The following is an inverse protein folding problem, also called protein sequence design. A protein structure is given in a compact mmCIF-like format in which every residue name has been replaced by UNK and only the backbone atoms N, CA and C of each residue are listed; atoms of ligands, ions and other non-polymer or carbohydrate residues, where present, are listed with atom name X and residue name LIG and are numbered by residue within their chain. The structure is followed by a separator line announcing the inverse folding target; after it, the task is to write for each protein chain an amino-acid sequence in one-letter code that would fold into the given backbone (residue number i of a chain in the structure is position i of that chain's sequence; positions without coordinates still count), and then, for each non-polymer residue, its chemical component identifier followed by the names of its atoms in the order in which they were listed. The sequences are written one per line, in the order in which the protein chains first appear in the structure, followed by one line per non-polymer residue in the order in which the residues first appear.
data_IF_711617117661
#
_entry.id   IF_711617117661
#
_cell.length_a   1.000
_cell.length_b   1.000
_cell.length_c   1.000
_cell.angle_alpha   90.00
_cell.angle_beta   90.00
_cell.angle_gamma   90.00
#
_symmetry.space_group_name_H-M   'P 1'
#
loop_
_entity.id
_entity.type
_entity.pdbx_description
1 polymer ?
#
# COMPACT_ATOMS: atom_id res chain seq x y z
N UNK A 1 -6.82 -2.64 18.42
CA UNK A 1 -6.84 -2.38 19.46
C UNK A 1 -7.79 -1.12 20.49
N UNK A 2 -7.85 -1.57 21.63
CA UNK A 2 -8.45 -0.72 22.42
C UNK A 2 -8.20 0.85 21.96
N UNK A 3 -9.20 1.29 21.87
CA UNK A 3 -9.50 2.54 21.13
C UNK A 3 -8.69 3.80 22.55
N UNK A 4 -7.32 3.61 22.42
CA UNK A 4 -7.06 4.51 23.74
C UNK A 4 -7.10 6.14 23.46
N UNK A 5 -8.33 5.92 22.76
CA UNK A 5 -8.06 7.94 22.10
C UNK A 5 -8.75 8.62 23.36
N UNK A 6 -9.52 7.85 24.66
CA UNK A 6 -10.34 8.47 26.14
C UNK A 6 -9.04 8.97 26.57
N UNK A 7 -7.68 8.83 26.79
CA UNK A 7 -6.74 9.16 26.98
C UNK A 7 -5.40 10.07 26.32
N UNK A 8 -6.04 10.77 25.38
CA UNK A 8 -5.19 11.61 24.37
C UNK A 8 -5.15 12.53 25.54
N UNK A 9 -5.56 13.15 26.18
CA UNK A 9 -5.08 14.52 27.35
C UNK A 9 -4.26 13.92 28.60
N UNK A 10 -4.08 12.65 29.03
CA UNK A 10 -3.12 12.13 29.90
C UNK A 10 -1.99 11.72 29.13
N UNK A 11 -0.97 12.29 30.40
CA UNK A 11 0.63 12.33 30.04
C UNK A 11 1.02 10.58 29.94
N UNK A 12 1.35 10.36 28.97
CA UNK A 12 2.83 9.20 28.67
C UNK A 12 1.56 7.92 28.75
N UNK A 13 0.53 8.35 28.19
CA UNK A 13 -0.48 6.85 28.01
C UNK A 13 0.06 5.63 26.63
N UNK A 14 -0.20 4.38 26.84
CA UNK A 14 0.01 4.08 25.89
C UNK A 14 -0.60 4.53 23.82
N UNK A 15 0.46 4.41 22.93
CA UNK A 15 0.23 4.71 21.74
C UNK A 15 -1.20 5.00 20.94
N UNK A 16 -2.05 5.85 20.59
CA UNK A 16 -3.31 5.02 19.81
C UNK A 16 -3.46 4.33 18.52
N UNK A 17 -2.44 4.62 17.88
CA UNK A 17 -2.26 3.82 16.66
C UNK A 17 -2.77 4.87 15.36
N UNK A 18 -2.48 3.99 14.42
CA UNK A 18 -3.04 4.76 12.91
C UNK A 18 -4.28 4.27 12.83
N UNK A 19 -4.43 2.97 12.96
CA UNK A 19 -5.63 2.26 12.80
C UNK A 19 -7.00 3.07 13.74
N UNK A 20 -7.13 3.35 14.85
CA UNK A 20 -8.44 4.12 15.17
C UNK A 20 -8.71 5.54 15.13
N UNK A 21 -7.14 6.05 14.82
CA UNK A 21 -7.26 7.22 13.97
C UNK A 21 -7.74 7.42 12.67
N UNK A 22 -7.37 6.77 12.11
CA UNK A 22 -8.03 6.31 10.79
C UNK A 22 -9.20 5.95 10.18
N UNK A 23 -9.96 5.03 11.01
CA UNK A 23 -11.09 5.11 11.01
C UNK A 23 -12.36 6.17 11.72
N UNK A 24 -11.83 6.96 12.59
CA UNK A 24 -12.65 8.48 12.99
C UNK A 24 -12.63 9.10 11.43
N UNK A 25 -11.39 8.97 11.01
CA UNK A 25 -11.05 9.79 9.62
C UNK A 25 -12.28 9.11 8.80
N UNK A 26 -12.05 8.38 8.45
CA UNK A 26 -12.85 7.92 7.40
C UNK A 26 -14.05 7.34 7.41
N UNK A 27 -14.99 7.73 8.76
CA UNK A 27 -16.39 7.95 9.53
C UNK A 27 -16.40 9.71 9.50
N UNK A 28 -15.65 10.12 8.79
CA UNK A 28 -15.72 11.39 8.62
C UNK A 28 -15.77 12.52 10.04
N UNK A 29 -15.49 12.15 11.23
CA UNK A 29 -15.49 12.30 12.19
C UNK A 29 -14.18 13.61 12.47
N UNK A 30 -14.47 14.44 13.14
CA UNK A 30 -13.94 15.86 13.13
C UNK A 30 -12.55 15.24 14.30
N UNK A 31 -11.32 15.41 13.48
CA UNK A 31 -10.32 14.85 14.21
C UNK A 31 -9.88 16.12 15.00
N UNK A 32 -10.21 17.87 14.74
CA UNK A 32 -9.17 18.81 15.11
C UNK A 32 -9.50 18.67 16.58
N UNK A 33 -10.33 18.44 16.84
CA UNK A 33 -10.05 18.19 18.64
C UNK A 33 -9.44 17.78 19.43
N UNK A 34 -9.13 16.58 18.69
CA UNK A 34 -7.79 15.44 19.56
C UNK A 34 -6.96 16.05 18.85
N UNK A 35 -6.30 16.23 17.60
CA UNK A 35 -5.33 16.84 17.38
C UNK A 35 -5.02 17.94 17.99
N UNK A 36 -5.90 18.97 19.10
CA UNK A 36 -5.46 20.21 20.12
C UNK A 36 -5.24 19.28 21.22
N UNK A 37 -5.73 17.93 21.49
CA UNK A 37 -5.45 17.46 22.68
C UNK A 37 -3.96 17.29 22.99
N UNK A 38 -3.50 16.67 21.66
CA UNK A 38 -2.40 15.33 21.23
C UNK A 38 -1.45 16.40 21.72
N UNK A 39 -1.30 17.63 20.89
CA UNK A 39 -0.54 19.03 20.28
C UNK A 39 -0.05 19.30 22.22
N UNK A 40 -1.20 19.91 22.85
CA UNK A 40 -1.14 20.27 23.96
C UNK A 40 -0.48 19.29 24.90
N UNK A 41 -0.76 18.14 25.08
CA UNK A 41 -0.10 17.18 25.64
C UNK A 41 1.24 17.13 25.19
N UNK A 42 1.88 16.95 23.92
CA UNK A 42 2.74 17.23 23.62
C UNK A 42 4.17 18.27 23.71
N UNK A 43 3.43 19.46 24.20
CA UNK A 43 4.02 20.66 24.67
C UNK A 43 4.28 20.83 25.87
N UNK A 44 3.07 19.60 26.74
CA UNK A 44 3.38 20.08 28.03
C UNK A 44 4.47 18.68 28.73
N UNK A 45 4.48 17.72 27.60
CA UNK A 45 5.12 16.74 27.57
C UNK A 45 6.65 16.76 27.04
N UNK A 46 7.25 17.35 26.64
CA UNK A 46 8.12 16.96 25.55
C UNK A 46 9.04 15.32 25.33
N UNK A 47 8.75 14.55 26.19
CA UNK A 47 9.83 13.46 26.49
C UNK A 47 8.23 12.58 25.83
N UNK A 48 7.29 13.06 25.80
CA UNK A 48 6.23 11.99 25.40
C UNK A 48 6.12 11.14 23.85
N UNK A 49 6.62 10.85 23.34
CA UNK A 49 7.00 10.62 21.71
C UNK A 49 5.95 10.01 21.89
N UNK A 50 4.94 8.99 22.19
CA UNK A 50 3.63 9.10 21.91
C UNK A 50 2.68 9.43 21.35
N UNK A 51 2.80 10.72 22.02
CA UNK A 51 1.49 12.15 21.75
C UNK A 51 2.09 12.98 20.51
N UNK A 52 3.60 12.81 19.99
CA UNK A 52 4.00 13.16 19.15
C UNK A 52 3.82 12.52 17.78
N UNK A 53 3.75 11.09 17.83
CA UNK A 53 3.49 9.96 16.67
C UNK A 53 1.83 10.54 16.44
N UNK A 54 1.22 10.15 17.63
CA UNK A 54 -0.48 10.25 17.24
C UNK A 54 -1.01 11.18 16.53
N UNK A 55 -0.26 12.68 16.95
CA UNK A 55 -0.74 13.90 16.96
C UNK A 55 0.10 14.16 14.80
N UNK A 56 1.25 13.46 14.71
CA UNK A 56 1.94 13.56 13.50
C UNK A 56 0.83 12.91 12.17
N UNK A 57 0.24 11.42 13.20
CA UNK A 57 -0.85 10.99 12.18
C UNK A 57 -2.21 11.81 12.18
N UNK A 58 -2.34 12.07 12.99
CA UNK A 58 -3.73 13.33 12.19
C UNK A 58 -3.85 14.32 11.86
N UNK A 59 -2.46 14.82 11.66
CA UNK A 59 -1.72 16.15 10.89
C UNK A 59 -2.19 15.39 9.32
N UNK A 60 -1.34 14.33 8.84
CA UNK A 60 -1.65 13.45 8.08
C UNK A 60 -3.16 13.26 7.53
N UNK A 61 -3.70 12.76 8.21
CA UNK A 61 -5.32 12.77 8.50
C UNK A 61 -5.99 13.70 7.85
N UNK A 62 -5.41 14.96 8.19
CA UNK A 62 -5.86 16.66 8.34
C UNK A 62 -5.33 17.18 7.05
N UNK A 63 -4.85 16.45 6.18
CA UNK A 63 -4.32 17.25 5.21
C UNK A 63 -2.99 17.96 5.35
N UNK A 64 -2.19 17.92 6.70
CA UNK A 64 -0.79 19.03 6.69
C UNK A 64 0.40 18.08 6.61
N UNK A 65 0.36 17.16 5.35
CA UNK A 65 1.71 16.69 4.77
C UNK A 65 3.02 16.68 5.64
N UNK A 66 3.40 18.30 5.22
CA UNK A 66 4.99 18.90 5.58
C UNK A 66 4.95 19.08 7.34
N UNK A 67 3.89 19.38 7.89
CA UNK A 67 4.01 19.84 9.46
C UNK A 67 4.03 18.05 9.89
N UNK A 68 3.33 17.36 9.73
CA UNK A 68 3.20 15.72 10.20
C UNK A 68 4.31 15.13 9.69
N UNK A 69 5.02 15.26 8.82
CA UNK A 69 6.62 14.72 8.92
C UNK A 69 7.23 15.27 9.60
N UNK A 70 7.59 16.44 9.74
CA UNK A 70 8.69 16.75 10.82
C UNK A 70 8.02 16.56 12.07
N UNK A 71 6.64 16.55 12.54
CA UNK A 71 6.53 16.05 13.72
C UNK A 71 7.05 14.26 14.09
N UNK A 72 6.62 13.76 12.89
CA UNK A 72 6.78 12.73 13.26
C UNK A 72 8.55 12.13 12.88
N UNK A 73 9.16 13.16 12.49
CA UNK A 73 10.53 12.76 12.68
C UNK A 73 11.02 13.39 14.19
N UNK A 74 10.31 14.35 14.83
CA UNK A 74 10.55 14.33 16.02
C UNK A 74 10.15 13.06 17.12
N UNK A 75 9.16 12.65 16.34
CA UNK A 75 8.52 11.21 17.35
C UNK A 75 9.83 10.40 17.46
N UNK A 76 10.15 10.13 16.48
CA UNK A 76 11.03 8.85 16.30
C UNK A 76 12.96 9.47 17.18
N UNK A 77 13.01 10.53 17.05
CA UNK A 77 14.34 10.83 17.03
C UNK A 77 14.15 11.13 18.95
N UNK A 78 13.03 11.45 19.61
CA UNK A 78 13.13 10.66 20.90
C UNK A 78 13.09 8.92 21.48
N UNK A 79 12.19 8.70 20.10
CA UNK A 79 11.78 7.14 20.70
C UNK A 79 11.49 6.57 19.04
N UNK A 80 12.06 5.49 19.04
CA UNK A 80 12.29 4.88 17.66
C UNK A 80 11.53 3.50 17.42
N UNK A 81 10.86 3.24 18.50
CA UNK A 81 10.60 1.57 19.29
C UNK A 81 9.06 2.11 19.53
N UNK A 82 7.86 1.49 19.05
CA UNK A 82 6.60 1.88 19.59
C UNK A 82 5.95 0.19 19.21
N UNK A 83 5.53 0.21 20.68
CA UNK A 83 4.40 -1.18 20.95
C UNK A 83 2.87 -0.86 21.16
N UNK A 84 2.40 -1.55 20.48
CA UNK A 84 0.76 -2.20 20.04
C UNK A 84 0.64 -2.90 20.58
N UNK A 85 0.02 -3.22 21.80
CA UNK A 85 -0.80 -4.59 22.88
C UNK A 85 -1.25 -5.59 21.89
N UNK A 86 -1.70 -6.46 21.52
CA UNK A 86 -2.73 -7.92 21.25
C UNK A 86 -3.89 -7.42 22.33
N UNK A 87 -4.98 -7.34 21.51
CA UNK A 87 -6.38 -6.76 21.94
C UNK A 87 -6.71 -8.47 23.05
N UNK A 88 -6.06 -9.43 22.94
CA UNK A 88 -6.20 -10.59 23.87
C UNK A 88 -5.75 -10.27 25.15
N UNK A 89 -5.54 -11.04 26.29
CA UNK A 89 -5.61 -10.98 27.44
C UNK A 89 -3.99 -11.87 27.55
N UNK A 90 -3.60 -12.55 26.58
CA UNK A 90 -2.65 -13.52 26.19
C UNK A 90 -1.93 -13.40 25.18
N UNK A 91 -0.80 -12.77 24.59
CA UNK A 91 -0.64 -12.43 23.01
C UNK A 91 -0.06 -13.70 23.01
N UNK A 92 -0.51 -14.20 21.52
CA UNK A 92 -0.44 -15.33 20.95
C UNK A 92 1.14 -15.76 20.12
N UNK A 93 1.52 -14.30 19.22
CA UNK A 93 2.36 -14.14 18.19
C UNK A 93 3.05 -12.73 18.62
N UNK A 94 4.40 -12.47 18.94
CA UNK A 94 5.24 -11.38 19.07
C UNK A 94 5.67 -11.26 16.98
N UNK A 95 5.68 -10.03 17.31
CA UNK A 95 5.47 -9.22 15.31
C UNK A 95 6.65 -8.38 15.66
N UNK A 96 7.96 -8.37 15.44
CA UNK A 96 8.31 -7.40 15.25
C UNK A 96 8.61 -6.26 13.60
N UNK A 97 8.29 -5.29 13.82
CA UNK A 97 8.16 -4.43 12.20
C UNK A 97 9.05 -3.33 12.13
N UNK A 98 9.74 -3.60 10.97
CA UNK A 98 10.92 -2.94 10.54
C UNK A 98 10.16 -1.30 9.74
N UNK A 99 9.93 -0.02 10.09
CA UNK A 99 9.32 0.99 9.67
C UNK A 99 10.42 2.44 9.09
N UNK A 100 10.34 2.71 8.03
CA UNK A 100 10.59 3.89 7.60
C UNK A 100 10.07 5.20 8.03
N UNK A 101 10.57 6.05 7.69
CA UNK A 101 9.81 7.83 7.88
C UNK A 101 8.88 7.75 6.85
N UNK A 102 7.43 8.35 6.59
CA UNK A 102 6.98 8.91 5.76
C UNK A 102 5.17 8.97 6.11
N UNK A 103 4.45 8.97 4.61
CA UNK A 103 3.46 9.11 4.95
C UNK A 103 2.56 7.28 5.10
N UNK A 104 1.57 7.81 5.44
CA UNK A 104 0.71 6.29 5.54
C UNK A 104 0.77 5.38 4.58
N UNK A 105 0.94 5.13 3.38
CA UNK A 105 1.81 4.76 2.26
C UNK A 105 2.78 4.32 2.14
N UNK A 106 3.74 5.12 2.89
CA UNK A 106 4.70 4.54 3.24
C UNK A 106 5.89 3.25 3.87
N UNK A 107 5.10 2.61 4.29
CA UNK A 107 5.15 1.69 5.42
C UNK A 107 3.61 0.65 4.83
N UNK A 108 3.77 -0.56 4.85
CA UNK A 108 2.63 -1.78 4.96
C UNK A 108 1.93 -1.27 6.30
N UNK A 109 0.68 -0.89 6.28
CA UNK A 109 -0.28 -0.41 7.00
C UNK A 109 -0.74 -1.50 8.09
N UNK A 110 -0.20 -2.61 8.50
CA UNK A 110 -0.27 -3.53 9.06
C UNK A 110 -1.18 -3.51 10.81
N UNK A 111 -1.09 -2.48 11.53
CA UNK A 111 -2.25 -2.36 11.68
C UNK A 111 -3.27 -2.88 11.91
N UNK A 112 -3.88 -2.36 10.04
CA UNK A 112 -5.26 -2.89 9.90
C UNK A 112 -5.22 -4.26 9.43
N UNK A 113 -3.88 -5.02 9.22
CA UNK A 113 -4.50 -6.56 8.83
C UNK A 113 -4.16 -7.45 10.44
N UNK A 114 -4.40 -6.61 11.80
CA UNK A 114 -3.85 -7.19 13.20
C UNK A 114 -4.63 -6.69 13.76
N UNK A 115 -5.73 -5.89 13.93
CA UNK A 115 -7.10 -5.53 14.02
C UNK A 115 -7.76 -6.59 14.55
N UNK A 116 -8.29 -6.84 16.13
CA UNK A 116 -8.69 -7.88 16.91
C UNK A 116 -7.68 -9.20 17.00
N UNK A 117 -7.02 -9.28 16.65
CA UNK A 117 -5.82 -10.46 16.49
C UNK A 117 -5.10 -10.21 17.92
N UNK A 118 -4.79 -12.00 18.13
CA UNK A 118 -3.81 -12.49 18.97
C UNK A 118 -2.36 -11.86 19.00
N UNK A 119 -1.99 -11.30 18.11
CA UNK A 119 -0.44 -10.28 17.82
C UNK A 119 -0.37 -9.20 18.29
N UNK A 120 0.89 -9.39 19.39
CA UNK A 120 1.38 -7.73 19.95
C UNK A 120 2.14 -7.44 18.70
N UNK A 121 2.28 -6.12 18.38
CA UNK A 121 3.25 -5.60 17.45
C UNK A 121 4.26 -4.68 18.01
N UNK A 122 5.29 -4.81 17.18
CA UNK A 122 6.17 -3.68 18.11
C UNK A 122 7.02 -3.01 16.34
N UNK A 123 6.88 -2.02 16.83
CA UNK A 123 7.30 -0.91 15.03
C UNK A 123 8.35 -0.46 15.63
N UNK A 124 9.78 -0.99 15.26
CA UNK A 124 11.18 -0.03 14.88
C UNK A 124 11.06 0.88 13.90
N UNK A 125 11.29 2.16 13.79
CA UNK A 125 11.51 3.11 12.74
C UNK A 125 12.89 3.61 12.54
N UNK A 126 13.51 3.37 11.57
CA UNK A 126 14.70 3.25 10.99
C UNK A 126 15.03 4.61 9.81
N UNK A 127 15.77 5.24 9.72
CA UNK A 127 16.20 6.57 8.93
C UNK A 127 17.70 5.76 8.14
N UNK A 128 18.01 6.66 7.40
CA UNK A 128 19.30 6.24 6.81
C UNK A 128 20.41 7.02 7.58
N UNK A 129 20.22 7.56 8.65
CA UNK A 129 21.00 8.13 9.66
C UNK A 129 21.35 7.53 10.97
N UNK A 130 19.88 6.88 11.22
CA UNK A 130 19.74 6.20 12.84
C UNK A 130 20.62 5.05 12.88
N UNK A 131 21.04 4.82 14.09
CA UNK A 131 21.83 3.89 14.55
C UNK A 131 21.09 2.64 14.84
N UNK A 132 21.51 1.12 14.30
CA UNK A 132 21.04 0.13 14.32
C UNK A 132 20.69 -0.10 15.88
N UNK A 133 19.74 -0.28 16.57
CA UNK A 133 19.49 -0.78 17.53
C UNK A 133 20.25 -1.61 18.43
N UNK A 134 21.44 -2.26 19.52
CA UNK A 134 22.23 -2.95 20.12
C UNK A 134 21.45 -4.11 21.00
N UNK A 135 20.23 -3.89 20.61
CA UNK A 135 18.87 -4.63 21.22
C UNK A 135 17.75 -4.62 20.89
N UNK A 136 16.57 -5.43 20.10
CA UNK A 136 15.64 -5.61 19.82
C UNK A 136 14.61 -6.32 21.01
N UNK A 137 13.52 -5.69 21.25
CA UNK A 137 12.26 -6.59 21.92
C UNK A 137 12.30 -8.34 21.42
N UNK A 138 12.63 -8.95 22.07
CA UNK A 138 12.24 -10.96 21.60
C UNK A 138 11.17 -10.88 21.14
N UNK A 139 10.68 -11.69 20.29
CA UNK A 139 10.08 -11.88 18.99
C UNK A 139 10.23 -12.89 18.34
N UNK A 140 8.50 -13.60 17.02
CA UNK A 140 8.84 -14.64 17.00
C UNK A 140 9.22 -14.55 15.08
N UNK A 141 8.48 -13.23 14.85
CA UNK A 141 8.81 -13.04 13.54
C UNK A 141 9.09 -11.47 13.24
N UNK A 142 9.71 -11.20 12.71
CA UNK A 142 10.13 -10.43 11.74
C UNK A 142 9.39 -9.34 10.50
N UNK A 143 8.84 -8.60 10.29
CA UNK A 143 8.15 -8.08 8.64
C UNK A 143 8.97 -7.02 8.54
N UNK A 144 9.28 -6.83 7.37
CA UNK A 144 9.78 -5.12 6.95
C UNK A 144 8.56 -4.39 5.82
N UNK A 145 8.38 -3.53 6.46
CA UNK A 145 7.18 -3.19 6.19
C UNK A 145 6.90 -1.72 5.54
N UNK A 146 8.55 -1.05 5.10
CA UNK A 146 8.98 -0.37 4.29
C UNK A 146 8.69 -0.39 3.18
N UNK A 147 7.88 0.71 2.52
CA UNK A 147 6.85 0.43 0.87
C UNK A 147 8.91 0.45 -0.17
N UNK A 148 8.34 0.27 -1.03
CA UNK A 148 9.55 0.73 -2.42
C UNK A 148 8.69 2.14 -2.94
N UNK A 149 10.06 2.86 -2.88
CA UNK A 149 9.37 4.58 -3.74
C UNK A 149 11.29 4.56 -3.91
N UNK A 150 11.25 5.14 -4.16
CA UNK A 150 12.32 6.10 -5.06
C UNK A 150 13.18 6.94 -3.48
N UNK A 151 12.70 7.13 -2.76
CA UNK A 151 12.64 7.63 -1.09
C UNK A 151 13.26 6.27 -0.35
N UNK A 152 12.79 5.39 -0.55
CA UNK A 152 12.89 4.47 0.30
C UNK A 152 13.67 3.50 -0.32
N UNK A 153 14.26 3.39 -1.57
CA UNK A 153 15.10 2.47 -2.30
C UNK A 153 16.46 2.49 -1.31
N UNK A 154 17.58 3.67 -0.59
CA UNK A 154 18.25 3.64 -0.24
C UNK A 154 18.45 2.78 1.39
N UNK A 155 17.24 2.88 1.46
CA UNK A 155 17.11 2.38 3.26
C UNK A 155 16.88 1.07 3.29
N UNK A 156 16.00 0.60 2.06
CA UNK A 156 15.77 -1.03 1.33
C UNK A 156 16.98 -1.69 1.45
N UNK A 157 18.46 -0.71 0.85
CA UNK A 157 19.31 -1.17 0.21
C UNK A 157 20.28 -1.73 1.57
N UNK A 158 20.15 -0.45 2.46
CA UNK A 158 20.66 -0.73 4.03
C UNK A 158 19.91 -1.90 4.78
N UNK A 159 18.84 -2.03 4.93
CA UNK A 159 17.82 -3.22 5.76
C UNK A 159 18.46 -4.44 5.02
N UNK A 160 18.45 -4.67 3.31
CA UNK A 160 18.79 -6.18 2.84
C UNK A 160 20.26 -6.27 3.56
N UNK A 161 21.64 -5.41 3.97
CA UNK A 161 22.77 -5.88 4.44
C UNK A 161 22.22 -6.55 6.19
N UNK A 162 21.30 -5.82 6.85
CA UNK A 162 20.65 -6.16 8.00
C UNK A 162 19.89 -7.71 8.16
N UNK A 163 19.53 -7.81 7.39
CA UNK A 163 17.94 -8.93 7.98
C UNK A 163 18.73 -10.32 6.87
N UNK A 164 19.76 -10.14 6.55
CA UNK A 164 20.65 -10.96 5.77
C UNK A 164 21.31 -12.23 7.17
N UNK A 165 21.46 -11.95 8.02
CA UNK A 165 21.74 -12.93 8.88
C UNK A 165 20.73 -12.67 10.38
N UNK A 166 19.78 -12.05 9.95
CA UNK A 166 18.22 -11.87 11.15
C UNK A 166 18.64 -13.29 11.77
N UNK A 167 18.74 -13.68 13.28
CA UNK A 167 17.85 -14.70 14.01
C UNK A 167 16.85 -15.13 14.34
N UNK A 168 16.00 -14.46 13.58
CA UNK A 168 14.44 -15.23 13.23
C UNK A 168 13.75 -14.60 11.57
N UNK A 169 12.78 -15.34 11.39
CA UNK A 169 11.97 -15.52 10.26
C UNK A 169 12.07 -13.86 9.66
N UNK A 170 11.78 -13.75 8.50
CA UNK A 170 11.96 -12.23 8.01
C UNK A 170 10.77 -12.10 6.96
N UNK A 171 9.81 -11.75 6.83
CA UNK A 171 8.62 -11.32 6.20
C UNK A 171 8.84 -10.76 5.19
N UNK A 172 8.69 -10.78 3.77
CA UNK A 172 9.32 -9.46 2.97
C UNK A 172 10.96 -9.24 2.83
N UNK A 173 11.55 -9.89 2.35
CA UNK A 173 12.89 -9.74 2.44
C UNK A 173 13.00 -7.84 1.64
N UNK A 174 14.05 -7.22 1.76
CA UNK A 174 13.98 -5.86 1.27
C UNK A 174 14.73 -5.45 -0.49
N UNK A 175 15.36 -6.65 -0.66
CA UNK A 175 15.30 -6.69 -2.01
C UNK A 175 14.50 -7.23 -2.95
N UNK A 176 13.40 -8.13 -2.36
CA UNK A 176 12.61 -8.13 -3.15
C UNK A 176 10.96 -6.96 -2.97
N UNK A 177 11.39 -6.38 -2.07
CA UNK A 177 10.27 -4.97 -1.81
C UNK A 177 10.84 -4.27 -3.09
N UNK A 178 12.42 -3.67 -3.03
CA UNK A 178 13.16 -2.81 -4.17
C UNK A 178 12.67 -3.12 -5.07
N UNK A 179 12.40 -3.94 -5.98
CA UNK A 179 11.84 -4.45 -6.97
C UNK A 179 10.54 -3.88 -7.56
N UNK A 180 10.10 -4.05 -6.70
CA UNK A 180 8.33 -3.49 -6.54
C UNK A 180 7.68 -1.75 -7.76
N UNK A 181 9.16 -1.32 -8.06
CA UNK A 181 8.61 -0.23 -9.23
C UNK A 181 8.11 -0.72 -9.83
N UNK A 182 7.26 0.43 -10.64
CA UNK A 182 6.37 0.17 -11.72
C UNK A 182 7.16 -0.45 -13.04
N UNK A 183 8.76 -0.50 -13.15
CA UNK A 183 9.67 -0.79 -14.48
C UNK A 183 9.66 -2.05 -13.98
N UNK A 184 10.36 -2.23 -12.42
CA UNK A 184 10.73 -3.57 -12.03
C UNK A 184 9.93 -4.72 -12.19
N UNK A 185 8.81 -4.11 -11.83
CA UNK A 185 7.28 -5.64 -12.03
C UNK A 185 7.21 -5.78 -13.20
N UNK A 186 7.42 -4.61 -14.47
CA UNK A 186 7.24 -4.58 -15.68
C UNK A 186 8.13 -5.63 -16.05
N UNK A 187 9.43 -5.58 -15.67
CA UNK A 187 10.61 -5.95 -15.79
C UNK A 187 10.54 -7.89 -15.78
N UNK A 188 9.95 -7.53 -14.80
CA UNK A 188 9.83 -9.29 -13.77
C UNK A 188 8.18 -10.07 -14.34
N UNK A 189 7.44 -9.34 -14.82
CA UNK A 189 6.36 -9.90 -15.13
C UNK A 189 6.38 -10.04 -17.00
N UNK A 190 7.19 -9.70 -17.35
CA UNK A 190 7.28 -9.51 -18.95
C UNK A 190 7.36 -11.42 -19.59
N UNK A 191 6.13 -11.34 -20.18
CA UNK A 191 6.14 -12.84 -21.06
C UNK A 191 5.37 -13.89 -20.06
N UNK A 192 4.75 -13.51 -19.24
CA UNK A 192 3.97 -14.29 -18.32
C UNK A 192 2.45 -14.71 -19.33
N UNK A 193 2.21 -15.81 -19.19
CA UNK A 193 0.84 -16.35 -20.15
C UNK A 193 0.02 -15.77 -19.00
N UNK A 194 -1.35 -15.38 -19.40
CA UNK A 194 -2.72 -15.18 -19.57
C UNK A 194 -2.24 -13.82 -18.19
N UNK A 195 -1.05 -12.81 -18.56
CA UNK A 195 -0.82 -11.54 -17.81
C UNK A 195 -0.80 -10.39 -18.87
N UNK A 196 -1.62 -9.56 -18.41
CA UNK A 196 -1.24 -8.45 -19.39
C UNK A 196 -0.58 -6.87 -18.57
N UNK A 197 0.81 -6.98 -18.93
CA UNK A 197 1.52 -6.55 -18.25
C UNK A 197 2.44 -5.52 -19.17
N UNK A 198 1.54 -4.23 -19.62
CA UNK A 198 2.09 -3.09 -20.45
C UNK A 198 3.54 -2.79 -20.35
N UNK A 199 4.58 -2.78 -21.06
CA UNK A 199 5.73 -1.89 -20.95
C UNK A 199 5.61 -0.25 -20.52
N UNK A 200 6.23 -0.34 -19.23
CA UNK A 200 6.37 0.55 -18.42
C UNK A 200 7.92 1.12 -18.50
N UNK A 201 8.12 2.29 -18.83
CA UNK A 201 9.24 2.81 -18.99
C UNK A 201 9.12 4.18 -18.26
N UNK A 202 10.66 4.42 -17.87
CA UNK A 202 11.08 5.66 -17.18
C UNK A 202 11.41 6.09 -17.98
N UNK A 203 11.19 7.21 -18.43
CA UNK A 203 11.83 8.73 -18.78
C UNK A 203 12.06 10.22 -18.52
N UNK A 204 12.96 10.90 -18.78
CA UNK A 204 13.09 12.06 -18.32
C UNK A 204 12.01 13.21 -19.02
N UNK A 205 11.80 14.26 -18.77
CA UNK A 205 11.06 15.23 -19.20
C UNK A 205 11.23 16.00 -20.50
N UNK A 206 12.44 15.83 -20.97
CA UNK A 206 13.09 16.20 -21.98
C UNK A 206 12.55 15.74 -23.57
N UNK A 207 12.66 14.13 -22.85
CA UNK A 207 12.01 12.80 -23.56
C UNK A 207 10.65 12.96 -24.12
N UNK A 208 9.93 13.00 -23.10
CA UNK A 208 8.27 13.26 -23.12
C UNK A 208 8.47 14.63 -23.76
N UNK A 209 9.06 15.85 -23.64
CA UNK A 209 8.73 16.89 -24.47
C UNK A 209 8.98 16.77 -26.03
N UNK A 210 9.98 16.11 -26.17
CA UNK A 210 10.74 15.98 -27.85
C UNK A 210 9.36 14.74 -28.56
N UNK A 211 8.63 13.92 -27.31
CA UNK A 211 7.60 13.36 -28.02
C UNK A 211 6.22 14.18 -28.68
N UNK A 212 6.02 15.50 -27.32
CA UNK A 212 5.15 16.60 -27.74
C UNK A 212 5.71 17.24 -28.62
N UNK A 213 6.84 17.67 -29.05
CA UNK A 213 7.24 18.11 -30.38
C UNK A 213 7.35 17.36 -31.37
N UNK A 214 6.64 15.71 -31.44
CA UNK A 214 7.01 15.45 -32.80
C UNK A 214 8.81 15.50 -33.30
N UNK A 215 9.56 15.35 -32.63
CA UNK A 215 11.13 15.11 -32.58
C UNK A 215 11.38 13.15 -32.37
N UNK A 216 10.72 12.60 -31.39
CA UNK A 216 10.91 11.51 -31.14
C UNK A 216 8.97 10.93 -31.64
N UNK A 217 9.59 9.26 -32.09
CA UNK A 217 7.96 9.25 -32.01
C UNK A 217 7.77 7.51 -30.63
N UNK A 218 6.14 7.34 -30.49
CA UNK A 218 6.08 6.27 -29.64
C UNK A 218 6.79 5.45 -30.17
N UNK A 219 6.61 4.67 -30.68
CA UNK A 219 7.46 3.45 -31.19
C UNK A 219 9.03 3.57 -30.50
N UNK A 220 9.70 4.64 -30.54
CA UNK A 220 11.18 4.82 -30.39
C UNK A 220 11.12 4.97 -28.48
N UNK A 221 10.11 5.20 -27.85
CA UNK A 221 10.01 4.92 -26.04
C UNK A 221 9.56 3.46 -25.93
N UNK A 222 8.20 3.44 -26.68
CA UNK A 222 7.70 1.58 -26.18
C UNK A 222 7.14 1.31 -27.88
N UNK A 223 8.35 0.40 -27.81
CA UNK A 223 8.57 -0.49 -29.28
C UNK A 223 7.07 -1.26 -28.91
N UNK A 224 6.78 -1.28 -30.72
CA UNK A 224 4.92 -1.85 -30.82
C UNK A 224 4.10 -1.30 -30.09
N UNK A 225 4.26 -0.20 -29.90
CA UNK A 225 2.78 -0.18 -28.78
C UNK A 225 2.18 1.75 -29.75
N UNK A 226 1.23 2.67 -30.05
CA UNK A 226 1.28 3.64 -30.06
C UNK A 226 0.08 4.29 -29.28
N UNK A 227 -0.34 5.74 -29.68
CA UNK A 227 -1.37 5.94 -28.56
C UNK A 227 -2.60 5.18 -28.43
N UNK A 228 -3.74 5.07 -27.72
CA UNK A 228 -3.28 6.15 -26.52
C UNK A 228 -2.39 6.04 -25.32
N UNK A 229 -1.77 7.02 -25.11
CA UNK A 229 -0.14 6.39 -23.57
C UNK A 229 -1.15 6.54 -22.76
N UNK A 230 -0.66 6.53 -21.61
CA UNK A 230 -0.34 6.87 -20.06
C UNK A 230 0.74 7.11 -19.32
N UNK A 231 0.81 8.61 -18.76
CA UNK A 231 1.97 9.32 -18.29
C UNK A 231 1.33 9.58 -16.86
N UNK A 232 2.55 9.45 -15.75
CA UNK A 232 2.93 9.68 -15.04
C UNK A 232 3.81 10.50 -14.27
N UNK A 233 3.95 11.38 -13.25
CA UNK A 233 5.13 11.56 -12.59
C UNK A 233 5.47 10.30 -11.49
N UNK A 234 6.90 10.63 -11.73
CA UNK A 234 7.75 9.36 -10.15
C UNK A 234 7.47 10.03 -9.01
N UNK A 235 7.23 8.76 -8.38
CA UNK A 235 6.74 9.24 -7.13
C UNK A 235 5.30 9.94 -6.68
N UNK A 236 4.88 9.61 -7.29
CA UNK A 236 2.54 10.41 -7.68
C UNK A 236 2.30 9.21 -7.02
N UNK A 237 1.35 9.28 -6.16
CA UNK A 237 0.29 7.87 -5.89
C UNK A 237 -1.05 8.98 -5.73
N UNK A 238 -1.91 7.73 -6.61
CA UNK A 238 -3.23 7.61 -6.27
C UNK A 238 -3.51 8.54 -7.33
N UNK A 239 -3.36 8.30 -8.83
CA UNK A 239 -3.83 8.44 -9.56
C UNK A 239 -2.80 10.56 -9.91
N UNK A 240 -2.42 11.11 -8.73
CA UNK A 240 -1.81 12.61 -9.24
C UNK A 240 -1.61 12.19 -9.93
N UNK A 241 -1.83 13.60 -10.59
CA UNK A 241 -1.11 13.87 -12.34
C UNK A 241 -1.10 12.70 -13.69
N UNK A 242 -2.21 11.33 -13.00
CA UNK A 242 -1.97 10.36 -14.00
C UNK A 242 -2.78 10.78 -15.29
N UNK A 243 -1.99 11.18 -16.66
CA UNK A 243 -2.76 11.51 -17.72
C UNK A 243 -2.81 10.81 -18.58
N UNK A 244 -3.94 10.61 -19.10
CA UNK A 244 -4.34 9.56 -20.57
C UNK A 244 -4.12 10.78 -21.98
N UNK A 245 -2.79 10.23 -22.76
CA UNK A 245 -2.61 11.15 -23.75
C UNK A 245 -3.21 10.23 -25.28
N UNK A 246 -3.69 11.19 -26.05
CA UNK A 246 -4.84 10.33 -27.20
C UNK A 246 -3.73 11.31 -28.05
N UNK A 247 -2.49 11.86 -28.42
CA UNK A 247 -1.85 12.13 -29.44
C UNK A 247 -0.66 13.13 -28.77
N UNK A 248 0.25 13.26 -29.25
CA UNK A 248 1.53 14.00 -29.17
C UNK A 248 1.14 15.35 -28.57
N UNK A 249 0.10 16.14 -29.37
CA UNK A 249 -0.26 17.45 -28.87
C UNK A 249 -0.82 17.68 -27.58
N UNK A 250 -1.48 16.54 -26.38
CA UNK A 250 -1.40 16.79 -25.65
C UNK A 250 -0.53 16.76 -24.47
N UNK A 251 0.75 16.58 -24.48
CA UNK A 251 1.98 16.36 -23.59
C UNK A 251 2.43 17.92 -23.20
N UNK A 252 1.88 18.83 -24.42
CA UNK A 252 2.29 20.60 -24.45
C UNK A 252 1.47 20.67 -23.08
N UNK A 253 0.81 20.54 -23.14
CA UNK A 253 -0.33 21.42 -22.12
C UNK A 253 -0.44 20.32 -20.90
N UNK A 254 0.17 19.14 -20.87
CA UNK A 254 0.01 18.47 -19.48
C UNK A 254 1.42 18.84 -19.00
N UNK A 255 2.73 18.89 -19.25
CA UNK A 255 3.42 19.57 -19.08
C UNK A 255 3.82 20.99 -18.75
N UNK A 256 2.98 22.12 -19.34
CA UNK A 256 2.25 23.11 -18.57
C UNK A 256 1.95 22.94 -17.38
N UNK A 257 1.51 22.06 -16.42
CA UNK A 257 0.33 22.08 -15.64
C UNK A 257 1.32 21.07 -14.48
N UNK A 258 2.24 20.15 -15.04
CA UNK A 258 2.97 19.07 -14.48
C UNK A 258 4.37 19.46 -14.42
N UNK A 259 4.43 20.05 -12.79
CA UNK A 259 6.19 20.49 -12.44
C UNK A 259 6.69 18.70 -11.77
N UNK A 260 7.02 17.87 -12.26
CA UNK A 260 7.95 17.03 -12.45
C UNK A 260 9.19 16.36 -13.64
N UNK A 261 10.36 15.91 -13.11
CA UNK A 261 11.51 15.68 -13.86
C UNK A 261 11.45 14.12 -14.46
N UNK A 262 10.84 13.37 -14.26
CA UNK A 262 10.51 11.91 -14.39
C UNK A 262 9.15 11.77 -14.50
N UNK A 263 8.96 10.47 -15.59
CA UNK A 263 7.36 10.26 -15.76
C UNK A 263 7.45 8.58 -16.01
N UNK A 264 6.66 8.00 -15.29
CA UNK A 264 6.49 7.01 -16.19
C UNK A 264 5.82 6.90 -17.37
N UNK A 265 5.54 6.27 -18.49
CA UNK A 265 4.96 6.35 -19.77
C UNK A 265 5.06 4.72 -20.15
N UNK A 266 3.14 4.21 -20.52
CA UNK A 266 3.23 3.13 -20.82
C UNK A 266 1.72 3.16 -21.98
N UNK A 267 1.24 2.20 -22.25
CA UNK A 267 0.24 2.03 -23.50
C UNK A 267 -0.76 2.01 -22.62
N UNK A 268 -2.42 2.52 -22.87
CA UNK A 268 -3.48 2.49 -22.40
C UNK A 268 -3.98 1.12 -22.89
N UNK A 269 -4.20 0.51 -21.54
CA UNK A 269 -5.26 -0.70 -22.24
C UNK A 269 -6.47 -0.46 -22.11
N UNK A 270 -7.54 -0.62 -22.85
CA UNK A 270 -9.32 -0.34 -22.35
C UNK A 270 -9.63 -1.59 -21.81
N UNK A 271 -9.63 -1.91 -20.45
CA UNK A 271 -10.18 -3.14 -19.80
C UNK A 271 -11.73 -2.99 -19.91
N UNK A 272 -12.34 -2.33 -20.17
CA UNK A 272 -14.03 -2.03 -20.34
C UNK A 272 -14.50 -3.14 -20.68
N UNK A 273 -15.61 -4.07 -19.91
CA UNK A 273 -16.09 -5.02 -20.06
C UNK A 273 -17.48 -4.52 -21.36
N UNK A 274 -18.44 -5.80 -21.37
CA UNK A 274 -19.21 -5.54 -22.56
C UNK A 274 -20.20 -4.47 -22.33
N UNK A 275 -20.30 -3.88 -21.42
CA UNK A 275 -21.31 -2.80 -20.84
C UNK A 275 -20.73 -1.43 -20.77
N UNK A 276 -19.50 -1.94 -21.34
CA UNK A 276 -18.78 -0.19 -21.21
C UNK A 276 -18.11 0.32 -20.09
N UNK A 277 -18.25 -0.51 -18.97
CA UNK A 277 -17.58 -0.43 -17.67
C UNK A 277 -16.35 -0.72 -17.48
N UNK A 278 -15.45 -0.09 -16.48
CA UNK A 278 -14.54 -0.49 -16.11
C UNK A 278 -14.32 -1.45 -14.31
N UNK A 279 -13.83 -2.46 -14.37
CA UNK A 279 -13.68 -2.83 -13.52
C UNK A 279 -12.83 -2.81 -12.94
N UNK A 280 -12.18 -2.82 -11.35
CA UNK A 280 -11.01 -2.63 -10.65
C UNK A 280 -10.83 -3.65 -9.87
N UNK A 281 -10.35 -4.67 -9.60
CA UNK A 281 -10.00 -5.16 -8.19
C UNK A 281 -8.43 -4.63 -7.68
N UNK A 282 -8.39 -4.71 -5.66
CA UNK A 282 -7.69 -4.49 -5.19
C UNK A 282 -7.43 -5.94 -4.42
N UNK A 283 -6.62 -6.86 -4.92
CA UNK A 283 -6.30 -8.46 -3.87
C UNK A 283 -5.13 -8.26 -3.15
N UNK A 284 -5.33 -9.05 -2.01
CA UNK A 284 -3.71 -9.34 -0.97
C UNK A 284 -3.34 -10.94 -1.62
N UNK A 285 -1.99 -11.20 -2.12
CA UNK A 285 -1.82 -12.33 -2.53
C UNK A 285 -0.74 -12.11 -1.36
N UNK A 286 -1.28 -13.76 -0.25
CA UNK A 286 -0.49 -13.85 0.80
C UNK A 286 -0.06 -15.37 0.53
N UNK A 287 1.14 -15.83 0.88
CA UNK A 287 1.37 -16.84 0.57
C UNK A 287 0.91 -17.84 -0.86
N UNK A 288 1.09 -17.01 -1.98
CA UNK A 288 0.59 -17.32 -3.05
C UNK A 288 -1.03 -17.57 -3.39
N UNK A 289 -1.85 -17.35 -2.09
CA UNK A 289 -3.20 -17.08 -2.13
C UNK A 289 -3.53 -15.66 -2.72
N UNK A 290 -4.57 -16.05 -3.51
CA UNK A 290 -5.21 -14.13 -3.77
C UNK A 290 -6.53 -13.95 -2.79
N UNK A 291 -6.60 -13.15 -2.11
CA UNK A 291 -7.96 -12.65 -1.48
C UNK A 291 -8.32 -11.01 -2.22
N UNK A 292 -9.78 -10.85 -2.07
CA UNK A 292 -10.07 -9.45 -2.93
C UNK A 292 -10.52 -8.58 -1.72
N UNK A 293 -9.63 -7.40 -1.64
CA UNK A 293 -9.92 -6.34 -0.68
C UNK A 293 -10.83 -5.56 -1.14
N UNK A 294 -10.84 -5.06 -2.49
CA UNK A 294 -12.20 -4.19 -3.15
C UNK A 294 -11.84 -4.41 -4.45
N UNK A 295 -13.72 -4.11 -5.00
CA UNK A 295 -14.07 -4.19 -6.46
C UNK A 295 -14.69 -3.12 -6.68
N UNK A 296 -13.95 -2.61 -7.40
CA UNK A 296 -15.14 -1.00 -8.08
C UNK A 296 -15.44 -1.37 -9.58
N UNK A 297 -16.74 -0.28 -9.88
CA UNK A 297 -17.17 -0.29 -11.13
C UNK A 297 -17.19 1.38 -11.52
N UNK A 298 -16.78 1.65 -12.52
CA UNK A 298 -16.78 3.26 -12.92
C UNK A 298 -17.18 3.23 -14.12
N UNK A 299 -17.56 4.39 -14.85
CA UNK A 299 -17.32 4.72 -16.15
C UNK A 299 -16.23 5.55 -16.96
N UNK A 300 -15.55 5.51 -15.82
CA UNK A 300 -13.51 6.28 -15.94
C UNK A 300 -12.99 5.32 -15.22
N UNK A 301 -12.11 4.88 -16.55
CA UNK A 301 -10.80 4.02 -16.46
C UNK A 301 -9.67 4.52 -15.37
N UNK A 302 -10.08 5.38 -14.84
CA UNK A 302 -8.83 5.85 -13.79
C UNK A 302 -9.47 5.54 -12.34
N UNK A 303 -9.56 4.35 -11.78
CA UNK A 303 -10.23 4.14 -10.60
C UNK A 303 -10.07 4.11 -9.19
N UNK A 304 -10.24 4.61 -8.43
CA UNK A 304 -9.93 4.60 -6.90
C UNK A 304 -11.27 4.69 -6.19
N UNK A 305 -10.93 3.83 -5.40
CA UNK A 305 -12.63 2.83 -5.08
C UNK A 305 -13.78 4.01 -4.33
N UNK A 306 -12.74 5.15 -3.40
CA UNK A 306 -13.40 6.86 -3.16
C UNK A 306 -14.18 7.33 -4.44
N UNK A 307 -13.70 7.10 -5.60
CA UNK A 307 -14.12 8.02 -6.89
C UNK A 307 -14.95 7.29 -7.74
N UNK A 308 -14.96 6.00 -7.15
CA UNK A 308 -15.62 4.79 -8.30
C UNK A 308 -17.58 5.48 -8.09
N UNK A 309 -17.84 5.96 -7.10
CA UNK A 309 -19.36 6.56 -7.00
C UNK A 309 -19.89 5.30 -6.70
N UNK A 310 -19.12 4.10 -5.64
CA UNK A 310 -20.03 2.86 -5.22
C UNK A 310 -20.75 3.33 -3.37
N UNK A 311 -21.00 4.75 -3.42
CA UNK A 311 -21.94 4.69 -1.97
C UNK A 311 -23.17 5.17 -2.69
N UNK A 312 -22.98 5.73 -4.18
CA UNK A 312 -24.34 6.47 -4.76
C UNK A 312 -25.06 5.03 -5.53
N UNK A 313 -24.80 4.06 -6.03
CA UNK A 313 -25.19 3.30 -6.74
C UNK A 313 -25.40 1.40 -5.89
N UNK A 314 -26.16 0.92 -5.62
CA UNK A 314 -26.84 0.08 -5.20
C UNK A 314 -26.43 -1.41 -6.37
N UNK A 315 -26.67 -0.97 -7.76
CA UNK A 315 -26.44 -1.96 -8.38
C UNK A 315 -24.84 -1.89 -8.21
N UNK A 316 -23.77 -1.22 -8.69
CA UNK A 316 -22.71 -1.26 -8.17
C UNK A 316 -22.20 -1.86 -6.85
N UNK A 317 -22.82 -1.84 -6.17
CA UNK A 317 -22.38 -2.42 -4.58
C UNK A 317 -23.07 -4.33 -4.79
N UNK A 318 -24.02 -3.99 -5.32
CA UNK A 318 -24.68 -5.44 -5.46
C UNK A 318 -23.50 -6.49 -6.48
N UNK A 319 -22.82 -5.89 -7.71
CA UNK A 319 -21.85 -6.43 -7.97
C UNK A 319 -20.62 -6.48 -7.17
N UNK A 320 -20.23 -5.73 -6.56
CA UNK A 320 -19.27 -5.99 -6.00
C UNK A 320 -19.63 -7.45 -4.83
N UNK A 321 -20.84 -7.50 -4.07
CA UNK A 321 -20.70 -8.43 -2.98
C UNK A 321 -20.95 -9.55 -3.50
N UNK A 322 -21.61 -9.74 -5.14
CA UNK A 322 -21.31 -10.98 -5.97
C UNK A 322 -20.08 -11.55 -5.90
N UNK A 323 -19.24 -10.61 -6.43
CA UNK A 323 -17.87 -10.63 -6.53
C UNK A 323 -16.98 -11.07 -5.23
N UNK A 324 -17.15 -10.55 -4.37
CA UNK A 324 -16.34 -10.73 -3.06
C UNK A 324 -16.89 -11.79 -2.40
N UNK A 325 -18.21 -12.95 -2.66
CA UNK A 325 -19.00 -14.07 -2.25
C UNK A 325 -18.36 -15.02 -2.98
N UNK A 326 -18.05 -14.95 -4.79
CA UNK A 326 -17.56 -15.48 -5.87
C UNK A 326 -16.10 -15.63 -5.91
N UNK A 327 -15.30 -15.11 -5.60
CA UNK A 327 -13.88 -14.39 -5.89
C UNK A 327 -13.11 -15.86 -5.75
N UNK A 328 -13.06 -16.55 -4.95
CA UNK A 328 -12.86 -18.16 -5.13
C UNK A 328 -12.92 -18.99 -6.17
N UNK A 329 -14.05 -18.76 -6.41
CA UNK A 329 -14.62 -19.78 -7.54
C UNK A 329 -14.63 -19.34 -8.42
N UNK A 330 -14.46 -18.13 -8.75
CA UNK A 330 -14.65 -17.06 -10.53
C UNK A 330 -13.29 -16.65 -10.70
N UNK A 331 -12.99 -15.76 -9.94
CA UNK A 331 -11.72 -14.85 -10.61
C UNK A 331 -10.25 -15.49 -10.28
N UNK A 332 -10.36 -15.54 -9.00
CA UNK A 332 -8.67 -16.45 -8.26
C UNK A 332 -9.06 -17.90 -8.92
N UNK A 333 -9.93 -18.50 -9.24
CA UNK A 333 -9.81 -19.69 -10.33
C UNK A 333 -9.31 -19.61 -11.20
N UNK A 334 -9.96 -18.40 -12.57
CA UNK A 334 -9.38 -18.24 -13.59
C UNK A 334 -7.90 -17.53 -13.41
N UNK A 335 -7.79 -17.10 -12.93
CA UNK A 335 -6.57 -16.65 -13.00
C UNK A 335 -5.05 -17.13 -11.99
N UNK A 336 -5.71 -18.13 -11.41
CA UNK A 336 -4.58 -18.82 -10.74
C UNK A 336 -3.06 -19.46 -11.00
N UNK A 337 -3.02 -19.42 -12.71
CA UNK A 337 -1.54 -19.55 -13.59
C UNK A 337 -1.20 -18.06 -13.36
N UNK A 338 -1.75 -16.69 -13.62
CA UNK A 338 -1.24 -15.64 -13.63
C UNK A 338 -0.74 -15.07 -12.34
N UNK A 339 -1.41 -15.16 -11.53
CA UNK A 339 -1.24 -15.12 -9.78
C UNK A 339 -0.21 -16.02 -9.09
N UNK A 340 0.00 -17.43 -9.69
CA UNK A 340 0.95 -18.37 -9.38
C UNK A 340 2.59 -17.66 -9.79
N UNK A 341 2.50 -17.15 -10.88
CA UNK A 341 3.78 -16.71 -11.79
C UNK A 341 4.11 -15.15 -10.99
N UNK A 342 2.83 -14.48 -10.71
CA UNK A 342 3.43 -13.60 -9.81
C UNK A 342 4.18 -13.37 -8.54
N UNK A 343 3.19 -14.59 -7.76
CA UNK A 343 4.20 -14.67 -6.62
C UNK A 343 5.55 -15.45 -6.63
N UNK A 344 6.10 -16.46 -7.41
CA UNK A 344 7.43 -16.84 -8.05
C UNK A 344 8.34 -16.10 -8.27
N UNK A 345 7.89 -14.82 -8.81
CA UNK A 345 9.00 -13.86 -9.69
C UNK A 345 8.82 -12.39 -8.44
N UNK A 346 7.81 -12.06 -7.67
CA UNK A 346 7.99 -11.23 -7.12
C UNK A 346 8.74 -11.74 -5.42
N UNK A 347 8.73 -13.14 -5.30
CA UNK A 347 9.14 -14.18 -4.17
C UNK A 347 8.84 -13.30 -3.04
N UNK A 348 7.73 -12.64 -2.79
CA UNK A 348 7.31 -11.80 -1.27
C UNK A 348 6.45 -12.97 -0.63
N UNK A 349 6.01 -13.09 0.42
CA UNK A 349 5.07 -13.86 1.14
C UNK A 349 3.86 -13.31 1.61
N UNK A 350 4.04 -11.54 1.10
CA UNK A 350 2.52 -11.07 1.32
C UNK A 350 2.73 -9.51 0.27
N UNK A 351 1.85 -9.50 -0.61
CA UNK A 351 2.24 -8.07 -1.20
C UNK A 351 0.16 -7.54 -1.84
N UNK A 352 0.23 -6.29 -2.24
CA UNK A 352 -0.91 -5.76 -2.90
C UNK A 352 -1.15 -6.22 -4.49
N UNK A 353 -1.84 -6.18 -4.67
CA UNK A 353 -1.93 -6.06 -6.30
C UNK A 353 -3.78 -5.50 -6.58
N UNK A 354 -2.97 -4.26 -7.55
CA UNK A 354 -4.23 -3.09 -7.96
C UNK A 354 -4.45 -4.05 -9.76
N UNK A 355 -5.37 -4.71 -10.24
CA UNK A 355 -5.82 -5.44 -11.34
C UNK A 355 -7.19 -5.42 -11.79
N UNK A 356 -7.14 -5.45 -13.01
CA UNK A 356 -8.24 -5.97 -14.07
C UNK A 356 -8.54 -7.11 -15.05
N UNK A 357 -9.44 -7.09 -15.17
CA UNK A 357 -9.75 -8.33 -16.85
C UNK A 357 -9.48 -7.63 -17.83
N UNK A 358 -8.77 -8.19 -18.64
CA UNK A 358 -8.97 -7.40 -20.37
C UNK A 358 -10.70 -8.26 -20.64
N UNK A 359 -10.53 -7.47 -21.71
CA UNK A 359 -11.68 -8.24 -23.15
C UNK A 359 -10.69 -9.73 -23.05
N UNK A 360 -10.06 -9.93 -23.80
CA UNK A 360 -9.16 -11.45 -23.84
C UNK A 360 -9.27 -12.53 -22.67
N UNK A 361 -9.10 -11.89 -21.57
CA UNK A 361 -9.38 -12.21 -20.11
C UNK A 361 -8.24 -12.55 -19.52
N UNK A 362 -7.29 -12.02 -19.91
CA UNK A 362 -5.98 -11.82 -19.18
C UNK A 362 -5.91 -11.20 -18.19
N UNK A 363 -5.26 -11.20 -17.02
CA UNK A 363 -5.24 -10.79 -16.00
C UNK A 363 -4.17 -9.18 -16.13
N UNK A 364 -4.72 -8.10 -16.37
CA UNK A 364 -4.14 -6.99 -16.44
C UNK A 364 -3.86 -6.51 -14.92
N UNK A 365 -2.08 -6.31 -14.87
CA UNK A 365 -1.64 -5.66 -13.61
C UNK A 365 -1.30 -4.00 -13.97
N UNK A 366 -2.25 -3.39 -13.18
CA UNK A 366 -1.92 -1.76 -12.80
C UNK A 366 -0.66 -2.05 -11.77
N UNK A 367 -0.39 -2.39 -10.36
CA UNK A 367 0.09 -2.21 -9.58
C UNK A 367 0.49 -3.44 -8.78
N UNK A 368 1.48 -3.53 -8.27
CA UNK A 368 2.03 -4.70 -7.08
C UNK A 368 3.01 -3.70 -6.19
N UNK A 369 2.63 -3.75 -5.07
CA UNK A 369 3.41 -3.02 -3.91
C UNK A 369 3.34 -3.71 -2.52
N UNK A 370 4.12 -3.69 -1.65
CA UNK A 370 3.73 -4.25 0.04
C UNK A 370 3.04 -3.86 0.22
N UNK A 371 3.10 -1.87 0.68
CA UNK A 371 2.45 -1.07 1.45
C UNK A 371 0.73 -0.42 0.66
N UNK A 372 0.05 -1.46 -0.11
CA UNK A 372 -1.62 -1.42 -0.23
C UNK A 372 -2.58 -1.23 1.15
N UNK A 373 -2.71 -0.39 1.13
CA UNK A 373 -3.94 -0.02 2.51
C UNK A 373 -5.12 -1.34 2.02
N UNK A 374 -5.32 -1.95 3.24
CA UNK A 374 -6.46 -3.30 3.40
C UNK A 374 -7.12 -3.05 4.49
N UNK A 375 -8.16 -3.10 4.62
CA UNK A 375 -9.04 -1.90 6.27
C UNK A 375 -10.25 -3.01 5.86
N UNK A 376 -11.05 -3.29 6.83
CA UNK A 376 -12.47 -3.22 7.60
C UNK A 376 -12.89 -2.44 8.28
N UNK A 377 -12.95 -1.61 7.36
CA UNK A 377 -13.49 0.58 7.71
C UNK A 377 -15.30 0.74 7.55
N UNK A 378 -15.24 0.07 6.16
CA UNK A 378 -16.31 0.20 5.33
C UNK A 378 -18.22 0.11 6.43
N UNK A 379 -18.68 1.29 6.29
CA UNK A 379 -20.03 1.10 6.87
C UNK A 379 -20.91 -0.46 6.74
N UNK A 380 -20.84 -1.21 7.86
CA UNK A 380 -21.53 -1.93 7.86
C UNK A 380 -23.11 -1.85 7.05
N UNK A 381 -23.48 -1.60 7.36
CA UNK A 381 -24.79 -0.90 7.18
C UNK A 381 -25.20 -0.99 5.17
N UNK A 382 -24.06 -0.21 4.78
CA UNK A 382 -23.68 0.26 3.23
C UNK A 382 -23.07 -1.10 2.92
N UNK A 383 -22.54 -1.80 3.26
CA UNK A 383 -21.58 -2.36 2.45
C UNK A 383 -21.21 -3.99 3.57
N UNK A 384 -22.44 -4.65 3.82
CA UNK A 384 -22.32 -6.12 4.40
C UNK A 384 -21.19 -7.01 4.46
N UNK A 385 -20.93 -6.69 3.42
CA UNK A 385 -20.44 -7.96 2.99
C UNK A 385 -18.69 -7.49 2.96
N UNK A 386 -18.41 -7.04 3.26
CA UNK A 386 -16.81 -6.34 2.92
C UNK A 386 -15.64 -6.78 4.19
N UNK A 387 -16.66 -6.10 5.56
CA UNK A 387 -16.32 -7.06 6.59
C UNK A 387 -15.90 -8.56 6.99
N UNK A 388 -17.05 -9.67 6.39
CA UNK A 388 -16.71 -10.97 6.09
C UNK A 388 -15.32 -11.80 5.49
N UNK A 389 -15.45 -10.27 4.05
CA UNK A 389 -14.21 -10.93 3.07
C UNK A 389 -12.93 -10.34 3.71
N UNK A 390 -12.62 -9.22 4.85
CA UNK A 390 -11.60 -8.65 5.00
C UNK A 390 -11.20 -9.83 6.05
N UNK A 391 -12.10 -10.76 6.88
CA UNK A 391 -11.88 -11.37 7.71
C UNK A 391 -10.59 -12.75 7.24
N UNK A 392 -11.14 -13.13 6.18
CA UNK A 392 -10.67 -13.92 5.48
C UNK A 392 -9.10 -13.79 4.94
N UNK A 393 -8.84 -12.42 4.81
CA UNK A 393 -7.29 -11.24 4.62
C UNK A 393 -6.60 -11.86 5.90
N UNK A 394 -7.40 -11.21 7.02
CA UNK A 394 -6.84 -11.09 8.21
C UNK A 394 -6.37 -12.57 9.00
N UNK A 395 -7.29 -13.34 8.85
CA UNK A 395 -6.70 -14.64 8.98
C UNK A 395 -5.91 -15.21 8.14
N UNK A 396 -5.66 -15.20 6.63
CA UNK A 396 -4.81 -15.92 6.35
C UNK A 396 -3.43 -15.10 6.49
N UNK A 397 -3.46 -13.62 6.96
CA UNK A 397 -2.10 -12.44 7.38
C UNK A 397 -1.77 -13.71 8.15
N UNK A 398 -2.64 -13.54 9.57
CA UNK A 398 -1.77 -13.98 10.35
C UNK A 398 -1.50 -15.72 10.36
N UNK A 399 -1.84 -16.57 10.09
CA UNK A 399 -1.46 -17.80 9.21
C UNK A 399 -0.36 -17.59 9.05
N UNK A 400 -0.45 -16.66 7.90
CA UNK A 400 1.57 -17.10 7.34
C UNK A 400 2.31 -16.34 8.58
N UNK A 401 2.06 -15.17 9.62
CA UNK A 401 2.52 -15.00 10.57
C UNK A 401 3.08 -16.95 11.48
N UNK A 402 2.35 -17.42 11.46
CA UNK A 402 2.18 -19.09 12.30
C UNK A 402 3.12 -19.58 11.46
N UNK A 403 2.96 -19.69 10.31
CA UNK A 403 3.62 -20.30 9.49
C UNK A 403 5.62 -20.06 9.53
N UNK A 404 5.66 -18.93 9.35
CA UNK A 404 6.75 -18.12 9.39
C UNK A 404 7.42 -18.59 10.98
N UNK A 405 7.12 -18.50 12.02
CA UNK A 405 7.47 -18.57 13.49
C UNK A 405 7.55 -20.34 13.40
N UNK A 406 7.37 -20.95 12.65
CA UNK A 406 7.60 -22.66 12.59
C UNK A 406 8.36 -23.32 11.81
N UNK A 407 9.09 -22.57 10.82
CA UNK A 407 10.31 -22.79 10.11
C UNK A 407 11.45 -22.74 10.92
N UNK A 408 11.33 -21.87 11.99
CA UNK A 408 12.81 -21.84 12.80
C UNK A 408 13.19 -22.90 14.11
N UNK A 409 11.86 -23.90 14.36
CA UNK A 409 12.18 -25.02 15.00
C UNK A 409 12.70 -26.26 13.79
N UNK A 410 12.79 -26.18 12.68
CA UNK A 410 13.39 -27.30 12.11
C UNK A 410 14.99 -27.03 11.72
N UNK A 411 16.02 -27.22 12.48
CA UNK A 411 17.34 -26.45 12.92
C UNK A 411 18.01 -27.35 13.63
#
# INVERSE_FOLDING_TARGET
MSDNIGSAAHPFPPLIGVAPLMRRAFLNEDLKPLGAELLARAQANPADAHAYLDFSTVLQLTNNRESALAVQAQAIELQALYSLPARQSAPGLRLLVIMGLGDLMSNTPIEFLLEDSDVSLDMLYLTLESAWPETVPDHDVMMVAVAESADNQPLLQRLAGFVANWPRPVINLPEYIAVLSRDGVCAALQNSPNLDMPITVRIERAALQALGAGATTVGALLPQDDFPLIVRPIGSHAGQNLEKMMHCDDVADYLARVDAEQFYVSRFVDYRSADGLFRKYRIALIEGRSFVCHFAVSAHWMIHYLNAGMDASAEKRAEEAACMANFDAEFALRHAPALHAIYQRMGLPYLGIDCAETSAGDLLIFEIDNAMVVHAMDDEHMYPYKKPAMQKVFTAFRQMLENARHTTVVG
#
